data_IF_838676864005
#
_entry.id   IF_838676864005
#
_cell.length_a   1.000
_cell.length_b   1.000
_cell.length_c   1.000
_cell.angle_alpha   90.00
_cell.angle_beta   90.00
_cell.angle_gamma   90.00
#
_symmetry.space_group_name_H-M   'P 1'
#
loop_
_entity.id
_entity.type
_entity.pdbx_description
1 polymer ?
#
# COMPACT_ATOMS: atom_id res chain seq x y z
N UNK A 1 9.83 61.02 -42.19
CA UNK A 1 10.26 61.34 -40.38
C UNK A 1 9.28 60.23 -40.14
N UNK A 2 8.01 59.63 -40.43
CA UNK A 2 7.20 58.35 -40.14
C UNK A 2 7.37 57.34 -41.08
N UNK A 3 8.46 57.09 -42.23
CA UNK A 3 9.14 56.21 -42.31
C UNK A 3 10.09 55.37 -40.83
N UNK A 4 10.97 55.81 -40.78
CA UNK A 4 11.20 55.86 -39.58
C UNK A 4 10.47 55.09 -38.02
N UNK A 5 9.91 56.14 -37.84
CA UNK A 5 8.97 55.81 -37.22
C UNK A 5 8.16 54.45 -37.08
N UNK A 6 7.69 53.77 -38.21
CA UNK A 6 7.05 52.71 -38.46
C UNK A 6 8.05 51.59 -38.58
N UNK A 7 9.18 51.61 -39.27
CA UNK A 7 10.57 50.81 -39.38
C UNK A 7 10.99 50.46 -37.54
N UNK A 8 10.70 51.27 -36.87
CA UNK A 8 11.18 50.99 -35.17
C UNK A 8 9.53 50.46 -34.38
N UNK A 9 8.52 50.83 -35.12
CA UNK A 9 7.50 49.99 -34.56
C UNK A 9 7.22 49.07 -35.09
N UNK A 10 7.92 48.73 -36.25
CA UNK A 10 7.97 46.93 -36.84
C UNK A 10 8.98 46.04 -35.83
N UNK A 11 10.12 46.94 -35.38
CA UNK A 11 11.28 45.89 -34.40
C UNK A 11 10.53 45.91 -33.12
N UNK A 12 9.61 46.62 -32.85
CA UNK A 12 9.30 46.63 -31.16
C UNK A 12 8.40 45.56 -31.13
N UNK A 13 7.28 46.03 -32.39
CA UNK A 13 6.49 44.82 -32.92
C UNK A 13 6.88 42.91 -32.80
N UNK A 14 7.99 42.91 -33.60
CA UNK A 14 8.21 41.39 -34.10
C UNK A 14 9.43 41.11 -32.54
N UNK A 15 10.20 42.42 -31.73
CA UNK A 15 10.11 41.76 -30.34
C UNK A 15 9.10 41.04 -28.95
N UNK A 16 7.97 42.20 -29.34
CA UNK A 16 6.93 41.87 -28.74
C UNK A 16 6.28 40.55 -28.88
N UNK A 17 5.99 39.68 -29.94
CA UNK A 17 5.34 39.16 -30.85
C UNK A 17 6.38 37.90 -30.72
N UNK A 18 7.83 37.91 -30.28
CA UNK A 18 9.34 36.55 -29.43
C UNK A 18 8.43 36.51 -28.46
N UNK A 19 8.52 38.20 -27.46
CA UNK A 19 8.53 37.17 -26.14
C UNK A 19 7.09 36.52 -25.91
N UNK A 20 5.98 36.82 -26.58
CA UNK A 20 4.68 36.28 -26.37
C UNK A 20 4.60 34.65 -26.74
N UNK A 21 5.13 34.53 -27.79
CA UNK A 21 5.55 33.04 -28.06
C UNK A 21 6.48 31.98 -27.14
N UNK A 22 7.36 33.17 -26.57
CA UNK A 22 7.88 32.49 -25.52
C UNK A 22 7.45 31.64 -24.14
N UNK A 23 6.61 33.11 -23.97
CA UNK A 23 5.40 33.26 -22.40
C UNK A 23 4.73 31.79 -22.60
N UNK A 24 3.96 31.86 -24.10
CA UNK A 24 3.00 30.91 -24.27
C UNK A 24 3.74 28.90 -24.50
N UNK A 25 4.89 29.21 -24.66
CA UNK A 25 6.12 27.74 -24.42
C UNK A 25 6.24 28.00 -23.00
N UNK A 26 6.75 28.70 -22.44
CA UNK A 26 6.83 28.12 -21.06
C UNK A 26 5.72 28.06 -20.05
N UNK A 27 4.61 28.67 -20.16
CA UNK A 27 2.92 28.58 -19.36
C UNK A 27 2.64 26.79 -19.98
N UNK A 28 2.73 26.48 -21.20
CA UNK A 28 2.63 25.03 -21.80
C UNK A 28 3.47 24.06 -20.61
N UNK A 29 4.77 24.92 -20.43
CA UNK A 29 6.08 23.87 -19.78
C UNK A 29 5.79 23.84 -18.28
N UNK A 30 5.29 24.69 -17.87
CA UNK A 30 4.52 25.08 -16.79
C UNK A 30 3.91 23.82 -16.03
N UNK A 31 2.36 23.95 -16.94
CA UNK A 31 1.68 22.91 -16.69
C UNK A 31 1.52 21.54 -17.32
N UNK A 32 2.62 20.66 -17.84
CA UNK A 32 2.93 19.79 -17.85
C UNK A 32 3.89 19.68 -16.65
N UNK A 33 5.14 20.48 -16.56
CA UNK A 33 5.85 20.11 -15.35
C UNK A 33 5.11 20.14 -13.89
N UNK A 34 4.06 20.95 -13.56
CA UNK A 34 3.22 20.85 -12.55
C UNK A 34 2.54 19.65 -12.51
N UNK A 35 1.96 18.37 -13.57
CA UNK A 35 2.08 17.40 -13.87
C UNK A 35 0.24 17.56 -13.25
N UNK A 36 -0.13 16.27 -13.17
CA UNK A 36 -1.62 15.98 -13.21
C UNK A 36 -1.81 16.90 -11.92
N UNK A 37 -2.93 17.28 -11.28
CA UNK A 37 -2.81 17.82 -9.68
C UNK A 37 -3.35 16.63 -9.04
N UNK A 38 -2.87 16.31 -7.82
CA UNK A 38 -3.77 14.93 -7.45
C UNK A 38 -4.90 15.24 -7.02
N UNK A 39 -5.87 14.57 -8.21
CA UNK A 39 -7.14 14.15 -8.07
C UNK A 39 -7.63 14.78 -6.54
N UNK A 40 -8.24 15.64 -6.22
CA UNK A 40 -8.98 15.93 -4.87
C UNK A 40 -9.09 14.78 -3.74
N UNK A 41 -8.83 14.23 -2.62
CA UNK A 41 -9.18 12.98 -2.17
C UNK A 41 -10.60 12.62 -2.03
N UNK A 42 -11.44 13.00 -2.79
CA UNK A 42 -13.06 12.68 -2.78
C UNK A 42 -12.94 11.98 -1.07
N UNK A 43 -13.47 12.68 -0.05
CA UNK A 43 -13.67 12.20 1.05
C UNK A 43 -14.25 11.28 0.74
N UNK A 44 -13.79 9.87 1.35
CA UNK A 44 -14.67 8.96 1.08
C UNK A 44 -16.12 9.07 1.81
N UNK A 45 -17.28 8.98 0.74
CA UNK A 45 -18.37 9.81 2.04
C UNK A 45 -19.27 8.53 3.05
N UNK A 46 -18.90 7.07 2.62
CA UNK A 46 -19.09 6.36 4.06
C UNK A 46 -17.89 4.67 3.60
N UNK A 47 -17.55 4.47 4.54
CA UNK A 47 -16.35 3.21 4.96
C UNK A 47 -17.16 2.03 4.36
N UNK A 48 -16.54 0.80 3.71
CA UNK A 48 -17.54 0.00 3.64
C UNK A 48 -17.34 -0.98 4.48
N UNK A 49 -17.31 -0.81 5.85
CA UNK A 49 -17.60 -1.01 7.03
C UNK A 49 -18.90 -0.50 7.93
N UNK A 50 -18.94 1.02 7.57
CA UNK A 50 -19.71 1.92 7.62
C UNK A 50 -20.99 1.42 7.34
N UNK A 51 -20.84 0.95 5.88
CA UNK A 51 -22.28 0.68 4.92
C UNK A 51 -22.39 -0.62 5.38
N UNK A 52 -21.63 -1.72 5.35
CA UNK A 52 -21.65 -3.13 6.17
C UNK A 52 -22.78 -3.62 7.19
N UNK A 53 -22.01 -2.50 8.38
CA UNK A 53 -23.00 -2.52 9.76
C UNK A 53 -24.38 -2.22 9.78
N UNK A 54 -24.60 -0.82 8.88
CA UNK A 54 -25.87 -0.26 9.08
C UNK A 54 -26.75 -1.40 7.68
N UNK A 55 -26.12 -2.02 6.58
CA UNK A 55 -27.14 -3.05 6.28
C UNK A 55 -27.20 -4.47 6.91
N UNK A 56 -26.19 -4.94 7.63
CA UNK A 56 -26.39 -6.35 7.84
C UNK A 56 -26.16 -6.39 9.48
N UNK A 57 -26.41 -4.92 10.05
CA UNK A 57 -26.59 -4.78 11.57
C UNK A 57 -25.33 -5.58 12.33
N UNK A 58 -25.79 -6.00 13.75
CA UNK A 58 -24.72 -6.11 14.90
C UNK A 58 -24.34 -7.68 14.14
N UNK A 59 -24.68 -8.69 13.12
CA UNK A 59 -24.40 -10.30 13.10
C UNK A 59 -23.21 -10.02 12.54
N UNK A 60 -23.08 -9.69 11.39
CA UNK A 60 -21.68 -9.95 10.63
C UNK A 60 -20.53 -8.21 11.08
N UNK A 61 -19.90 -8.83 12.18
CA UNK A 61 -19.01 -7.60 12.53
C UNK A 61 -17.58 -7.89 11.89
N UNK A 62 -16.95 -8.15 10.76
CA UNK A 62 -16.31 -8.71 9.91
C UNK A 62 -14.90 -7.62 10.34
N UNK A 63 -14.30 -8.05 11.17
CA UNK A 63 -12.82 -7.39 11.81
C UNK A 63 -11.66 -7.73 10.60
N UNK A 64 -11.75 -6.92 9.16
CA UNK A 64 -10.31 -6.56 8.43
C UNK A 64 -9.20 -6.37 8.65
N UNK A 65 -8.78 -6.60 9.88
CA UNK A 65 -7.70 -6.27 10.46
C UNK A 65 -6.28 -7.59 10.17
N UNK A 66 -5.89 -7.90 9.17
CA UNK A 66 -5.11 -8.83 8.24
C UNK A 66 -3.85 -9.31 9.31
N UNK A 67 -3.57 -8.17 10.22
CA UNK A 67 -2.10 -8.41 10.95
C UNK A 67 -2.39 -9.10 11.83
N UNK A 68 -3.91 -8.98 12.48
CA UNK A 68 -4.38 -9.58 13.81
C UNK A 68 -4.67 -11.06 13.60
N UNK A 69 -5.14 -10.92 12.37
CA UNK A 69 -5.87 -12.65 12.05
C UNK A 69 -4.43 -13.26 11.57
N UNK A 70 -3.17 -12.72 10.41
CA UNK A 70 -1.97 -13.35 10.81
C UNK A 70 -1.19 -14.01 12.43
N UNK A 71 -1.03 -13.22 12.85
CA UNK A 71 -0.92 -13.58 14.54
C UNK A 71 -1.97 -14.28 15.14
N UNK A 72 -2.76 -14.38 15.14
CA UNK A 72 -3.44 -15.66 15.43
C UNK A 72 -3.65 -17.09 15.28
N UNK A 73 -3.58 -17.26 13.45
CA UNK A 73 -2.98 -18.19 12.86
C UNK A 73 -1.42 -19.03 13.08
N UNK A 74 -0.65 -17.75 13.40
CA UNK A 74 0.90 -18.21 14.09
C UNK A 74 0.64 -18.71 15.24
N UNK A 75 -0.33 -18.15 16.38
CA UNK A 75 -0.16 -18.73 17.46
C UNK A 75 -0.70 -20.20 17.73
N UNK A 76 -1.99 -20.21 16.85
CA UNK A 76 -2.65 -21.51 16.91
C UNK A 76 -1.52 -22.55 16.25
N UNK A 77 -0.98 -22.64 15.68
CA UNK A 77 0.22 -23.48 14.84
C UNK A 77 1.02 -23.20 15.89
N UNK A 78 1.78 -22.33 16.95
CA UNK A 78 2.70 -22.57 17.94
C UNK A 78 2.50 -23.50 19.03
N UNK A 79 0.78 -23.28 19.65
CA UNK A 79 0.41 -23.76 20.37
C UNK A 79 0.43 -25.85 20.54
N UNK A 80 -0.44 -26.04 18.76
CA UNK A 80 -0.35 -27.47 18.17
C UNK A 80 0.32 -28.41 18.66
N UNK A 81 1.84 -27.65 17.95
CA UNK A 81 3.24 -28.46 18.25
C UNK A 81 4.09 -28.39 19.75
N UNK A 82 3.58 -27.39 20.08
CA UNK A 82 3.73 -27.27 21.67
C UNK A 82 3.54 -28.36 22.83
N UNK A 83 1.98 -28.41 22.35
CA UNK A 83 1.56 -29.65 23.37
C UNK A 83 2.26 -30.82 22.51
N UNK A 84 2.23 -31.25 21.31
CA UNK A 84 2.76 -32.11 20.20
C UNK A 84 4.44 -32.32 21.06
N UNK A 85 4.98 -31.21 21.65
CA UNK A 85 6.14 -31.77 22.23
C UNK A 85 6.45 -31.81 23.63
N UNK A 86 5.18 -31.33 24.44
CA UNK A 86 5.03 -31.49 25.80
C UNK A 86 5.10 -33.61 25.56
N UNK A 87 6.39 -33.55 26.25
CA UNK A 87 7.00 -34.76 26.89
C UNK A 87 8.01 -35.80 25.61
N UNK A 88 8.38 -35.31 24.91
CA UNK A 88 9.03 -36.42 24.55
C UNK A 88 10.03 -37.11 25.67
N UNK A 89 10.33 -36.60 27.01
CA UNK A 89 11.22 -37.64 27.65
C UNK A 89 10.22 -38.81 28.36
N UNK A 90 8.90 -38.84 28.69
CA UNK A 90 8.37 -40.09 29.10
C UNK A 90 8.47 -40.80 27.54
N UNK A 91 7.98 -40.29 26.27
CA UNK A 91 8.12 -41.25 25.16
C UNK A 91 9.69 -41.84 24.63
N UNK A 92 10.51 -41.48 25.80
CA UNK A 92 11.60 -41.98 25.59
C UNK A 92 12.13 -43.31 26.66
N UNK A 93 11.41 -43.05 27.91
CA UNK A 93 11.70 -43.62 29.12
C UNK A 93 11.28 -44.92 29.36
N UNK A 94 9.80 -44.49 28.00
CA UNK A 94 8.82 -46.38 28.15
C UNK A 94 9.20 -46.97 27.18
N UNK A 95 10.70 -46.95 26.40
CA UNK A 95 10.67 -47.72 25.04
C UNK A 95 12.59 -48.51 25.45
N UNK A 96 13.15 -47.48 26.92
CA UNK A 96 14.58 -48.25 26.83
C UNK A 96 14.42 -48.73 27.67
N UNK A 97 13.58 -49.27 28.25
CA UNK A 97 13.36 -50.83 29.12
C UNK A 97 13.03 -52.00 28.37
N UNK A 98 12.80 -52.20 27.25
CA UNK A 98 12.69 -53.34 26.36
C UNK A 98 13.82 -54.04 25.57
N UNK A 99 15.23 -53.96 26.43
CA UNK A 99 16.10 -54.96 26.18
C UNK A 99 15.68 -56.99 26.18
N UNK A 100 15.58 -56.69 25.08
CA UNK A 100 15.46 -58.81 24.94
C UNK A 100 17.03 -59.14 25.79
N UNK A 101 16.86 -59.93 27.03
CA UNK A 101 17.79 -60.66 27.55
C UNK A 101 17.94 -61.75 26.37
N UNK A 102 18.52 -62.19 25.64
CA UNK A 102 19.21 -63.55 25.16
C UNK A 102 19.21 -64.65 25.82
N UNK A 103 18.52 -65.51 26.40
CA UNK A 103 18.87 -67.01 26.71
C UNK A 103 20.10 -67.49 26.35
N UNK A 104 21.06 -68.05 26.82
CA UNK A 104 22.01 -68.71 26.26
C UNK A 104 21.97 -70.01 26.83
N UNK A 105 22.12 -71.18 26.06
CA UNK A 105 21.58 -72.44 26.32
C UNK A 105 22.58 -73.29 27.12
#
# INVERSE_FOLDING_TARGET
MLDKIDEERYDSESKVTKSDKEIEDLKMKVVELAGVKKPALKKVRMSADSMLQALLGGKHKVTMDLRSNLKQVKKEVKEEPAEAAGDWRKNIEDKADRKKMFETA
#
